data_IF_983091253665
#
_entry.id   IF_983091253665
#
_cell.length_a   1.000
_cell.length_b   1.000
_cell.length_c   1.000
_cell.angle_alpha   90.00
_cell.angle_beta   90.00
_cell.angle_gamma   90.00
#
_symmetry.space_group_name_H-M   'P 1'
#
loop_
_entity.id
_entity.type
_entity.pdbx_description
1 polymer ?
#
# COMPACT_ATOMS: atom_id res chain seq x y z
N UNK A 1 -4.68 -22.59 18.90
CA UNK A 1 -4.91 -21.87 18.25
C UNK A 1 -3.53 -21.48 17.60
N UNK A 2 -2.50 -21.57 17.95
CA UNK A 2 -0.94 -21.35 17.39
C UNK A 2 -0.86 -22.59 16.02
N UNK A 3 -1.47 -23.67 16.71
CA UNK A 3 -0.93 -24.63 15.66
C UNK A 3 -1.94 -24.83 14.29
N UNK A 4 -3.00 -24.45 14.76
CA UNK A 4 -4.19 -24.05 13.94
C UNK A 4 -3.55 -22.70 12.82
N UNK A 5 -3.66 -21.66 13.27
CA UNK A 5 -2.69 -20.72 12.43
C UNK A 5 -1.36 -21.13 11.83
N UNK A 6 -0.58 -21.72 12.24
CA UNK A 6 0.71 -22.99 11.71
C UNK A 6 -0.05 -23.43 10.28
N UNK A 7 -1.09 -24.41 10.75
CA UNK A 7 -1.34 -25.06 9.40
C UNK A 7 -2.10 -24.47 8.41
N UNK A 8 -2.89 -23.08 8.72
CA UNK A 8 -3.60 -22.66 7.46
C UNK A 8 -2.45 -21.77 6.76
N UNK A 9 -1.16 -21.21 7.61
CA UNK A 9 -0.14 -20.67 7.08
C UNK A 9 0.33 -21.81 6.15
N UNK A 10 0.36 -22.79 6.53
CA UNK A 10 1.87 -23.24 5.59
C UNK A 10 0.59 -23.59 4.17
N UNK A 11 -0.59 -24.50 4.46
CA UNK A 11 -1.68 -25.07 3.52
C UNK A 11 -1.69 -23.79 2.80
N UNK A 12 -2.00 -22.57 2.72
CA UNK A 12 -2.15 -21.14 2.14
C UNK A 12 -0.94 -21.04 1.17
N UNK A 13 0.23 -21.08 1.64
CA UNK A 13 1.20 -20.68 0.91
C UNK A 13 1.55 -22.05 -0.30
N UNK A 14 1.72 -23.44 0.53
CA UNK A 14 1.69 -24.42 -0.46
C UNK A 14 0.80 -24.56 -1.54
N UNK A 15 -0.10 -24.01 -1.56
CA UNK A 15 -1.19 -23.87 -2.74
C UNK A 15 -0.89 -22.63 -3.52
N UNK A 16 -0.43 -21.40 -3.20
CA UNK A 16 0.27 -20.49 -3.75
C UNK A 16 1.60 -21.09 -4.57
N UNK A 17 2.45 -21.89 -4.32
CA UNK A 17 3.48 -22.25 -4.79
C UNK A 17 3.27 -23.39 -5.51
N UNK A 18 2.24 -24.21 -5.06
CA UNK A 18 1.69 -25.08 -6.32
C UNK A 18 1.21 -24.70 -7.59
N UNK A 19 0.20 -23.57 -7.31
CA UNK A 19 -0.35 -22.39 -8.41
C UNK A 19 0.89 -22.23 -9.47
N UNK A 20 1.68 -21.53 -8.98
CA UNK A 20 2.90 -20.72 -9.68
C UNK A 20 3.64 -22.49 -10.52
N UNK A 21 4.26 -23.35 -10.01
CA UNK A 21 4.37 -24.53 -10.41
C UNK A 21 4.13 -25.42 -11.61
N UNK A 22 2.51 -25.17 -11.71
CA UNK A 22 1.70 -25.95 -12.60
C UNK A 22 1.62 -24.83 -13.77
N UNK A 23 2.31 -26.14 -14.50
CA UNK A 23 1.72 -25.74 -15.84
C UNK A 23 0.24 -25.84 -16.52
N UNK A 24 -0.28 -27.00 -16.08
CA UNK A 24 -1.47 -27.22 -16.39
C UNK A 24 -2.79 -26.43 -16.24
N UNK A 25 -3.83 -25.59 -16.77
CA UNK A 25 -4.71 -24.68 -16.69
C UNK A 25 -5.50 -25.14 -15.66
N UNK A 26 -5.97 -26.52 -15.70
CA UNK A 26 -6.99 -26.93 -14.77
C UNK A 26 -6.81 -26.99 -13.33
N UNK A 27 -5.65 -27.72 -13.33
CA UNK A 27 -4.63 -27.68 -12.00
C UNK A 27 -4.35 -26.45 -11.41
N UNK A 28 -4.34 -25.14 -12.19
CA UNK A 28 -4.13 -23.99 -12.04
C UNK A 28 -5.27 -23.42 -11.10
N UNK A 29 -6.21 -23.05 -11.92
CA UNK A 29 -7.69 -23.35 -11.19
C UNK A 29 -7.52 -23.76 -10.06
N UNK A 30 -7.89 -25.01 -9.31
CA UNK A 30 -8.07 -25.89 -8.56
C UNK A 30 -7.41 -25.07 -7.14
N UNK A 31 -5.68 -25.62 -8.13
CA UNK A 31 -4.92 -24.45 -6.81
C UNK A 31 -5.28 -23.30 -6.25
N UNK A 32 -5.28 -22.28 -7.26
CA UNK A 32 -5.72 -20.76 -7.00
C UNK A 32 -7.01 -20.67 -6.01
N UNK A 33 -8.60 -21.84 -6.65
CA UNK A 33 -9.19 -21.72 -5.85
C UNK A 33 -8.84 -22.22 -3.95
N UNK A 34 -8.03 -23.35 -4.03
CA UNK A 34 -7.73 -23.88 -2.89
C UNK A 34 -6.67 -22.65 -1.64
N UNK A 35 -5.94 -21.67 -2.84
CA UNK A 35 -5.34 -20.96 -2.50
C UNK A 35 -5.98 -19.80 -2.03
N UNK A 36 -7.57 -19.47 -2.77
CA UNK A 36 -8.12 -18.63 -1.67
C UNK A 36 -9.06 -18.77 -1.10
N UNK A 37 -9.77 -20.01 -0.68
CA UNK A 37 -10.53 -21.03 0.53
C UNK A 37 -9.45 -21.10 1.69
N UNK A 38 -8.09 -21.34 1.19
CA UNK A 38 -7.35 -21.09 2.44
C UNK A 38 -6.42 -19.66 3.15
N UNK A 39 -6.65 -18.95 2.25
CA UNK A 39 -6.30 -17.09 2.75
C UNK A 39 -7.26 -16.77 3.51
N UNK A 40 -9.22 -17.23 2.79
CA UNK A 40 -10.16 -16.33 3.76
C UNK A 40 -10.29 -17.22 5.00
N UNK A 41 -9.87 -18.53 5.10
CA UNK A 41 -10.00 -19.55 6.31
C UNK A 41 -8.84 -18.62 7.29
N UNK A 42 -7.52 -18.39 6.56
CA UNK A 42 -6.29 -17.50 7.53
C UNK A 42 -7.42 -16.90 8.63
N UNK A 43 -7.41 -15.41 7.27
CA UNK A 43 -8.42 -14.44 8.02
C UNK A 43 -9.06 -14.15 8.80
N UNK A 44 -10.31 -15.50 8.64
CA UNK A 44 -10.87 -15.94 9.45
C UNK A 44 -10.68 -16.06 11.06
N UNK A 45 -9.83 -16.42 11.06
CA UNK A 45 -8.90 -16.73 12.47
C UNK A 45 -7.65 -15.54 12.79
N UNK A 46 -7.65 -15.03 12.16
CA UNK A 46 -6.75 -14.05 12.55
C UNK A 46 -7.55 -12.60 13.14
N UNK A 47 -7.12 -12.54 14.26
CA UNK A 47 -8.20 -11.60 14.16
C UNK A 47 -7.32 -10.10 14.21
N UNK A 48 -8.05 -8.80 13.90
CA UNK A 48 -7.38 -7.67 13.06
C UNK A 48 -7.20 -6.99 14.32
N UNK A 49 -7.74 -7.15 15.71
CA UNK A 49 -7.12 -6.28 17.01
C UNK A 49 -5.57 -6.93 17.46
N UNK A 50 -5.27 -7.89 16.99
CA UNK A 50 -3.65 -8.33 17.21
C UNK A 50 -2.59 -6.84 16.40
N UNK A 51 -3.53 -6.12 15.74
CA UNK A 51 -2.88 -5.38 14.56
C UNK A 51 -2.31 -3.94 15.14
N UNK A 52 -1.43 -3.54 15.45
CA UNK A 52 -1.20 -2.31 15.57
C UNK A 52 -1.77 -1.44 14.88
N UNK A 53 -1.82 -1.47 13.97
CA UNK A 53 -2.25 -0.24 12.71
C UNK A 53 -4.04 -0.26 13.15
N UNK A 54 -4.72 -1.57 13.47
CA UNK A 54 -6.33 -1.51 14.22
C UNK A 54 -6.38 -0.32 15.27
N UNK A 55 -5.59 -0.27 16.21
CA UNK A 55 -5.89 0.95 17.31
C UNK A 55 -5.57 1.76 16.78
N UNK A 56 -4.81 2.37 15.67
CA UNK A 56 -4.33 3.49 15.41
C UNK A 56 -5.70 4.48 14.51
N UNK A 57 -6.02 3.55 13.66
CA UNK A 57 -7.02 3.48 13.02
C UNK A 57 -8.50 3.70 13.70
N UNK A 58 -8.59 2.79 15.06
CA UNK A 58 -9.55 2.73 15.54
C UNK A 58 -9.78 4.19 16.01
N UNK A 59 -8.82 4.59 16.96
CA UNK A 59 -8.76 6.00 17.84
C UNK A 59 -8.77 7.06 16.86
N UNK A 60 -7.99 6.70 16.04
CA UNK A 60 -8.13 8.04 14.51
C UNK A 60 -9.32 8.67 14.44
N UNK A 61 -9.62 10.36 14.44
CA UNK A 61 -10.93 11.12 14.21
C UNK A 61 -10.79 11.12 12.49
N UNK A 62 -10.33 10.39 11.93
CA UNK A 62 -10.13 10.35 10.38
C UNK A 62 -11.53 10.11 9.61
N UNK A 63 -12.16 9.39 10.29
CA UNK A 63 -13.77 9.16 10.06
C UNK A 63 -14.47 9.88 10.82
N UNK A 64 -14.36 10.96 10.92
CA UNK A 64 -15.21 12.68 11.62
C UNK A 64 -15.54 13.11 9.88
N UNK A 65 -16.72 13.40 9.86
CA UNK A 65 -17.30 13.96 8.71
C UNK A 65 -16.38 15.09 8.46
N UNK A 66 -15.67 15.03 6.92
CA UNK A 66 -14.61 16.10 6.76
C UNK A 66 -15.90 17.39 6.97
N UNK A 67 -15.05 19.02 7.14
CA UNK A 67 -15.85 20.36 7.08
C UNK A 67 -15.71 20.34 5.54
N UNK A 68 -14.88 19.83 4.55
CA UNK A 68 -14.95 20.67 3.78
C UNK A 68 -14.28 19.83 2.53
N UNK A 69 -14.42 19.99 1.43
CA UNK A 69 -13.41 19.28 -0.09
C UNK A 69 -12.46 19.30 0.24
N UNK A 70 -11.12 20.43 0.52
CA UNK A 70 -9.69 20.38 1.04
C UNK A 70 -9.61 19.40 1.95
N UNK A 71 -9.86 19.22 3.17
CA UNK A 71 -9.96 18.41 4.23
C UNK A 71 -10.31 16.64 4.40
N UNK A 72 -11.85 16.75 2.99
CA UNK A 72 -11.60 15.74 2.27
C UNK A 72 -10.76 14.67 1.78
N UNK A 73 -10.29 16.17 0.60
CA UNK A 73 -9.02 15.23 0.13
C UNK A 73 -7.26 15.09 1.08
N UNK A 74 -7.44 15.93 1.55
CA UNK A 74 -5.85 15.56 2.45
C UNK A 74 -6.25 14.65 3.76
N UNK A 75 -7.51 14.26 4.61
CA UNK A 75 -7.80 13.20 4.85
C UNK A 75 -8.21 11.68 4.91
N UNK A 76 -7.60 11.66 3.21
CA UNK A 76 -7.22 9.56 2.53
C UNK A 76 -8.71 9.72 2.26
N UNK A 77 -9.51 10.09 1.35
CA UNK A 77 -10.80 10.18 0.66
C UNK A 77 -10.82 8.36 0.25
N UNK A 78 -9.99 8.11 0.32
CA UNK A 78 -10.48 6.02 -0.01
C UNK A 78 -10.57 5.60 1.20
N UNK A 79 -9.92 5.36 2.44
CA UNK A 79 -10.20 5.66 3.55
C UNK A 79 -11.82 5.51 4.38
N UNK A 80 -12.19 7.12 3.92
CA UNK A 80 -13.22 7.73 4.22
C UNK A 80 -14.36 7.22 3.78
N UNK A 81 -14.18 7.00 2.00
CA UNK A 81 -15.52 6.88 1.48
C UNK A 81 -15.66 4.90 1.80
N UNK A 82 -14.81 3.88 2.32
CA UNK A 82 -15.08 2.62 2.63
C UNK A 82 -15.64 2.43 3.88
N UNK A 83 -15.18 3.83 4.86
CA UNK A 83 -15.84 3.38 5.69
C UNK A 83 -17.37 4.16 5.94
N UNK A 84 -17.63 5.15 5.09
CA UNK A 84 -18.84 5.82 4.54
C UNK A 84 -19.62 4.56 4.14
N UNK A 85 -19.21 4.01 3.22
CA UNK A 85 -19.99 2.87 2.64
C UNK A 85 -20.45 1.77 3.69
N UNK A 86 -19.24 0.75 4.40
CA UNK A 86 -19.93 -0.41 5.52
C UNK A 86 -20.85 0.70 6.48
N UNK A 87 -20.97 2.10 6.71
CA UNK A 87 -22.24 2.77 7.80
C UNK A 87 -23.33 2.25 7.59
N UNK A 88 -23.67 2.50 5.75
CA UNK A 88 -25.18 2.23 5.46
C UNK A 88 -25.22 0.82 5.86
N UNK A 89 -24.51 -0.25 6.25
CA UNK A 89 -25.22 -1.50 6.59
C UNK A 89 -24.72 -1.71 7.86
N UNK A 90 -23.77 -1.49 8.45
CA UNK A 90 -23.23 -1.82 9.59
C UNK A 90 -23.28 -0.54 10.74
N UNK A 91 -24.19 -0.79 12.08
CA UNK A 91 -24.32 0.00 13.13
C UNK A 91 -23.39 0.25 13.87
N UNK A 92 -22.39 -0.61 14.40
CA UNK A 92 -21.33 -1.12 15.28
C UNK A 92 -19.91 -0.56 14.65
N UNK A 93 -18.85 0.46 15.08
CA UNK A 93 -17.92 0.92 14.26
C UNK A 93 -17.15 -0.27 14.53
N UNK A 94 -16.67 -1.19 15.25
CA UNK A 94 -15.89 -2.63 15.03
C UNK A 94 -16.30 -2.99 14.09
N UNK A 95 -17.80 -3.63 13.67
CA UNK A 95 -17.58 -4.31 12.37
C UNK A 95 -17.53 -3.75 11.10
N UNK A 96 -17.94 -1.90 11.38
CA UNK A 96 -17.07 -1.28 9.96
C UNK A 96 -15.89 -1.65 10.08
N UNK A 97 -14.87 -1.51 11.14
CA UNK A 97 -13.53 -1.49 10.59
C UNK A 97 -13.23 -3.15 10.34
N UNK A 98 -13.99 -4.33 10.52
CA UNK A 98 -13.46 -5.23 10.24
C UNK A 98 -13.89 -5.82 8.93
N UNK A 99 -15.15 -5.12 8.85
CA UNK A 99 -16.02 -4.91 6.96
C UNK A 99 -14.87 -4.35 6.08
N UNK A 100 -14.16 -3.32 6.28
CA UNK A 100 -12.81 -2.01 5.93
C UNK A 100 -11.64 -3.78 5.80
N UNK A 101 -11.30 -4.33 6.85
CA UNK A 101 -9.87 -5.24 6.83
C UNK A 101 -10.54 -6.41 6.05
N UNK A 102 -11.76 -6.61 5.74
CA UNK A 102 -12.01 -7.62 4.72
C UNK A 102 -12.00 -7.18 3.39
N UNK A 103 -12.33 -6.40 3.36
CA UNK A 103 -12.76 -5.85 2.14
C UNK A 103 -11.01 -5.44 1.22
N UNK A 104 -10.54 -4.81 2.44
CA UNK A 104 -8.80 -4.40 1.55
C UNK A 104 -7.77 -5.59 1.21
N UNK A 105 -8.32 -7.30 1.99
CA UNK A 105 -7.93 -8.36 2.31
C UNK A 105 -8.42 -8.69 0.57
N UNK A 106 -9.65 -8.76 0.38
CA UNK A 106 -10.52 -9.11 -0.96
C UNK A 106 -9.61 -8.52 -2.15
N UNK A 107 -9.20 -7.09 -2.12
CA UNK A 107 -8.42 -6.42 -3.30
C UNK A 107 -6.89 -6.58 -3.00
N UNK A 108 -6.46 -7.33 -2.08
CA UNK A 108 -4.75 -7.64 -2.34
C UNK A 108 -4.56 -9.28 -3.16
N UNK A 109 -5.47 -9.93 -2.14
CA UNK A 109 -6.00 -11.63 -2.97
C UNK A 109 -6.50 -11.59 -4.39
N UNK A 110 -7.02 -10.42 -4.93
CA UNK A 110 -7.09 -10.30 -6.54
C UNK A 110 -6.11 -9.86 -6.86
N UNK A 111 -5.63 -8.85 -6.35
CA UNK A 111 -3.89 -8.59 -7.14
C UNK A 111 -3.04 -9.81 -7.19
N UNK A 112 -3.29 -10.45 -5.89
CA UNK A 112 -1.51 -11.72 -6.31
C UNK A 112 -2.34 -12.72 -7.10
N UNK A 113 -3.99 -13.17 -7.24
CA UNK A 113 -4.24 -13.67 -8.23
C UNK A 113 -4.09 -13.66 -9.75
N UNK A 114 -4.41 -11.56 -9.86
CA UNK A 114 -3.70 -10.92 -11.12
C UNK A 114 -2.15 -11.30 -11.44
N UNK A 115 -1.45 -11.28 -10.50
CA UNK A 115 0.08 -11.39 -10.91
C UNK A 115 0.03 -13.12 -10.96
N UNK A 116 -0.86 -14.09 -9.87
CA UNK A 116 -0.32 -15.40 -10.44
C UNK A 116 -0.45 -15.88 -12.20
N UNK A 117 -1.61 -15.27 -12.54
CA UNK A 117 -1.86 -15.33 -14.04
C UNK A 117 -0.97 -14.87 -15.25
N UNK A 118 -0.08 -13.44 -14.81
CA UNK A 118 1.16 -13.33 -15.61
C UNK A 118 2.29 -14.15 -15.89
N UNK A 119 2.30 -14.82 -17.10
CA UNK A 119 3.01 -15.69 -17.62
C UNK A 119 4.50 -14.87 -18.08
N UNK A 120 4.60 -13.79 -18.19
CA UNK A 120 5.76 -13.03 -18.36
C UNK A 120 6.00 -12.09 -17.18
N UNK A 121 5.82 -12.78 -16.24
CA UNK A 121 6.85 -12.34 -14.73
C UNK A 121 7.26 -13.56 -14.36
N UNK A 122 8.34 -13.70 -14.28
CA UNK A 122 9.16 -14.88 -13.61
C UNK A 122 9.06 -15.25 -12.19
N UNK A 123 8.74 -16.06 -12.01
CA UNK A 123 8.25 -17.38 -10.91
C UNK A 123 8.66 -16.69 -9.83
N UNK A 124 10.26 -16.64 -9.32
CA UNK A 124 10.58 -16.05 -8.22
C UNK A 124 10.47 -14.56 -8.07
N UNK A 125 10.12 -13.69 -8.99
CA UNK A 125 9.94 -12.42 -8.65
C UNK A 125 8.47 -11.85 -8.07
N UNK A 126 7.48 -13.43 -8.41
CA UNK A 126 5.92 -13.86 -8.01
C UNK A 126 6.14 -14.04 -6.63
N UNK A 127 7.34 -14.69 -6.00
CA UNK A 127 7.07 -15.74 -4.98
C UNK A 127 7.57 -14.47 -3.86
N UNK A 128 8.74 -13.67 -4.61
CA UNK A 128 9.47 -12.40 -3.71
C UNK A 128 8.36 -11.57 -3.28
N UNK A 129 7.24 -11.15 -4.43
CA UNK A 129 6.51 -10.06 -4.11
C UNK A 129 5.50 -11.13 -3.12
N UNK A 130 5.04 -12.22 -3.29
CA UNK A 130 3.80 -12.61 -3.03
C UNK A 130 4.21 -12.53 -0.95
N UNK A 131 5.23 -13.32 -0.80
CA UNK A 131 5.89 -13.63 0.52
C UNK A 131 6.53 -11.95 1.21
N UNK A 132 6.48 -11.13 0.89
CA UNK A 132 6.93 -9.74 1.72
C UNK A 132 5.72 -8.69 1.67
N UNK A 133 4.82 -8.87 0.32
CA UNK A 133 3.82 -8.11 0.54
C UNK A 133 2.20 -8.68 0.76
N UNK A 134 2.20 -9.81 0.22
CA UNK A 134 0.57 -10.41 0.38
C UNK A 134 0.22 -9.93 2.01
N UNK A 135 0.61 -10.73 3.32
CA UNK A 135 0.36 -10.25 4.30
C UNK A 135 0.18 -8.90 4.32
N UNK A 136 1.33 -7.84 4.27
CA UNK A 136 1.29 -6.47 4.69
C UNK A 136 0.12 -5.93 3.86
N UNK A 137 0.30 -6.43 2.37
CA UNK A 137 -1.16 -5.84 2.50
C UNK A 137 -2.44 -5.96 2.46
N UNK A 138 -2.89 -7.58 2.72
CA UNK A 138 -4.18 -7.97 2.94
C UNK A 138 -4.39 -8.00 4.59
N UNK A 139 -3.71 -7.88 5.38
CA UNK A 139 -4.14 -8.09 6.81
C UNK A 139 -3.91 -6.95 7.84
N UNK A 140 -2.10 -6.39 7.38
CA UNK A 140 -1.69 -5.25 8.14
C UNK A 140 -2.53 -3.77 7.48
N UNK A 141 -2.16 -3.06 6.33
CA UNK A 141 -2.35 -1.69 6.35
C UNK A 141 -3.44 -1.58 5.14
N UNK A 142 -3.95 -0.94 6.02
CA UNK A 142 -5.55 -0.97 5.17
C UNK A 142 -5.42 0.54 3.93
N UNK A 143 -4.88 1.49 4.27
CA UNK A 143 -4.39 2.75 3.11
C UNK A 143 -3.79 2.75 2.03
N UNK A 144 -2.34 2.13 2.33
CA UNK A 144 -1.38 1.89 1.33
C UNK A 144 -1.42 1.05 -0.28
N UNK A 145 -2.36 -0.21 0.85
CA UNK A 145 -2.28 -1.09 -0.08
C UNK A 145 -2.78 -1.20 -1.26
N UNK A 146 -3.65 -0.90 -1.68
CA UNK A 146 -4.70 -0.20 -2.78
C UNK A 146 -3.30 0.69 -4.17
N UNK A 147 -3.14 1.72 -3.28
CA UNK A 147 -2.20 2.52 -4.08
C UNK A 147 -1.34 1.73 -4.85
N UNK A 148 -0.52 1.02 -3.49
CA UNK A 148 0.87 0.18 -3.99
C UNK A 148 0.78 -0.57 -5.55
N UNK A 149 -0.67 -1.55 -4.80
CA UNK A 149 -0.71 -2.50 -5.78
C UNK A 149 -1.40 -1.77 -7.29
N UNK A 150 -2.17 -0.81 -7.27
CA UNK A 150 -2.09 -0.32 -8.71
C UNK A 150 -0.20 0.58 -9.21
N UNK A 151 0.36 0.82 -8.47
CA UNK A 151 1.65 1.11 -8.60
C UNK A 151 2.22 -0.05 -9.54
N UNK A 152 2.24 -1.32 -9.25
CA UNK A 152 2.93 -2.37 -9.38
C UNK A 152 1.98 -2.96 -10.66
N UNK A 153 1.05 -2.67 -10.97
CA UNK A 153 0.16 -2.97 -12.33
C UNK A 153 0.50 -1.76 -13.44
N UNK A 154 0.57 -0.30 -12.67
CA UNK A 154 1.18 0.31 -13.68
C UNK A 154 2.78 0.29 -14.18
N UNK A 155 3.29 -0.19 -13.63
CA UNK A 155 4.87 -0.75 -13.99
C UNK A 155 5.02 -2.10 -14.69
N UNK A 156 4.42 -3.05 -14.60
CA UNK A 156 3.97 -4.20 -15.27
C UNK A 156 3.54 -3.60 -17.02
N UNK A 157 2.52 -2.83 -17.07
CA UNK A 157 2.08 -2.52 -18.02
C UNK A 157 2.56 -1.40 -18.58
N UNK A 158 3.27 -0.58 -18.22
CA UNK A 158 4.51 0.64 -18.51
C UNK A 158 5.85 -0.31 -19.09
N UNK A 159 6.61 -0.93 -18.44
CA UNK A 159 7.37 -1.89 -19.16
C UNK A 159 7.28 -2.55 -20.32
N UNK A 160 5.70 -3.19 -20.53
CA UNK A 160 5.42 -3.77 -22.05
C UNK A 160 4.99 -2.09 -22.91
N UNK A 161 5.37 -1.00 -23.13
CA UNK A 161 4.85 0.16 -23.24
C UNK A 161 3.28 0.18 -23.77
N UNK A 162 2.49 0.05 -22.59
CA UNK A 162 0.97 -0.11 -22.60
C UNK A 162 1.12 0.90 -21.72
N UNK A 163 -0.24 1.36 -21.83
CA UNK A 163 -0.61 2.63 -20.84
C UNK A 163 -1.77 2.16 -20.00
N UNK A 164 -1.28 2.58 -18.51
CA UNK A 164 -2.56 2.21 -17.59
C UNK A 164 -2.45 3.76 -16.61
N UNK A 165 -3.71 4.41 -16.95
CA UNK A 165 -3.80 5.92 -16.36
C UNK A 165 -4.64 5.81 -15.07
N UNK A 166 -4.72 4.45 -14.61
CA UNK A 166 -5.87 4.54 -13.03
C UNK A 166 -4.47 4.55 -12.32
N UNK A 167 -3.37 4.68 -12.02
CA UNK A 167 -2.23 5.33 -11.14
C UNK A 167 -2.31 6.99 -10.43
N UNK A 168 -3.44 7.88 -11.48
CA UNK A 168 -3.90 8.77 -10.99
C UNK A 168 -4.95 9.20 -9.86
N UNK A 169 -5.36 7.96 -10.01
CA UNK A 169 -6.61 7.95 -8.52
C UNK A 169 -5.68 7.51 -7.02
N UNK A 170 -4.24 7.26 -7.31
CA UNK A 170 -3.74 6.81 -6.10
C UNK A 170 -3.59 7.71 -5.13
N UNK A 171 -2.86 9.21 -5.44
CA UNK A 171 -3.44 9.87 -4.45
C UNK A 171 -4.67 10.15 -3.54
N UNK A 172 -5.59 9.76 -4.30
CA UNK A 172 -6.94 9.73 -3.15
C UNK A 172 -7.37 8.32 -2.53
N UNK A 173 -6.18 7.41 -2.87
CA UNK A 173 -6.19 6.16 -1.85
C UNK A 173 -4.97 6.55 -0.37
N UNK A 174 -3.77 7.37 -1.14
CA UNK A 174 -2.93 7.79 0.24
C UNK A 174 -1.80 9.02 -0.62
N UNK A 175 -1.85 9.88 0.16
CA UNK A 175 -1.23 11.09 -0.55
C UNK A 175 0.26 10.80 -0.79
N UNK A 176 0.74 10.22 0.22
CA UNK A 176 2.01 10.06 -0.20
C UNK A 176 2.55 9.28 -1.31
N UNK A 177 1.07 8.63 -2.50
CA UNK A 177 1.12 8.32 -3.49
C UNK A 177 1.69 9.34 -4.48
N UNK A 178 1.71 10.87 -4.25
CA UNK A 178 1.89 11.45 -4.95
C UNK A 178 3.36 11.55 -5.47
N UNK A 179 4.39 10.90 -4.64
CA UNK A 179 5.34 10.91 -5.19
C UNK A 179 5.81 9.92 -5.74
N UNK A 180 4.87 8.86 -5.51
CA UNK A 180 5.15 7.79 -6.64
C UNK A 180 4.72 8.22 -8.20
N UNK A 181 4.07 9.33 -8.26
CA UNK A 181 3.41 9.60 -10.07
C UNK A 181 4.60 10.26 -10.28
N UNK A 182 5.89 10.82 -9.77
CA UNK A 182 6.89 11.20 -10.10
C UNK A 182 7.68 10.52 -11.02
N UNK A 183 7.45 8.93 -11.09
CA UNK A 183 7.82 7.78 -11.88
C UNK A 183 7.24 7.78 -12.81
N UNK A 184 5.88 8.41 -13.47
CA UNK A 184 5.33 8.69 -14.40
C UNK A 184 6.06 9.21 -15.68
N UNK A 185 6.65 10.39 -14.89
CA UNK A 185 7.27 11.49 -16.05
C UNK A 185 8.83 10.68 -16.48
N UNK A 186 9.30 9.81 -16.08
CA UNK A 186 10.74 9.12 -16.03
C UNK A 186 11.34 9.16 -17.70
N UNK A 187 10.54 9.56 -18.61
CA UNK A 187 10.60 9.52 -20.10
C UNK A 187 11.08 11.01 -20.88
N UNK A 188 11.09 12.16 -19.50
CA UNK A 188 10.97 13.65 -19.77
C UNK A 188 12.53 13.76 -19.75
N UNK A 189 13.17 14.35 -20.90
CA UNK A 189 14.73 14.75 -21.20
C UNK A 189 15.51 15.33 -19.56
N UNK A 190 15.00 15.89 -18.99
CA UNK A 190 15.28 16.22 -17.85
C UNK A 190 14.93 15.68 -16.41
N UNK A 191 14.48 14.51 -16.63
CA UNK A 191 13.64 14.01 -15.08
C UNK A 191 14.29 14.10 -13.77
N UNK A 192 15.64 13.82 -13.72
CA UNK A 192 16.08 14.11 -12.55
C UNK A 192 16.56 15.43 -12.05
N UNK A 193 16.93 16.63 -12.97
CA UNK A 193 17.21 17.71 -12.76
C UNK A 193 15.54 18.49 -12.41
N UNK A 194 14.61 17.81 -12.62
CA UNK A 194 13.69 18.59 -12.83
C UNK A 194 13.18 18.02 -11.42
N UNK A 195 13.39 16.51 -11.24
CA UNK A 195 12.74 15.73 -9.67
C UNK A 195 13.86 16.43 -8.40
N UNK A 196 15.02 16.95 -8.41
CA UNK A 196 15.92 17.42 -7.61
C UNK A 196 15.32 18.99 -7.11
N UNK A 197 15.05 19.53 -8.56
CA UNK A 197 14.85 21.32 -8.23
C UNK A 197 13.20 20.67 -7.24
N UNK A 198 12.42 19.91 -7.84
CA UNK A 198 11.45 19.62 -7.57
C UNK A 198 11.00 19.31 -5.58
N UNK A 199 11.84 18.18 -5.29
CA UNK A 199 12.35 18.47 -4.18
C UNK A 199 12.64 19.29 -2.99
N UNK A 200 13.47 20.03 -3.64
CA UNK A 200 14.57 21.32 -3.07
C UNK A 200 13.17 22.17 -2.62
N UNK A 201 12.22 22.69 -3.72
CA UNK A 201 11.36 23.54 -3.69
C UNK A 201 10.11 22.88 -2.92
N UNK A 202 10.17 21.74 -2.67
CA UNK A 202 8.90 21.32 -2.16
C UNK A 202 9.47 21.69 -0.51
N UNK A 203 10.59 21.18 0.11
CA UNK A 203 10.83 21.31 0.76
C UNK A 203 11.42 22.56 1.80
N UNK A 204 11.87 23.70 0.88
CA UNK A 204 11.81 24.98 1.03
C UNK A 204 10.21 25.47 1.17
N UNK A 205 9.81 25.55 0.52
CA UNK A 205 8.24 25.63 0.33
C UNK A 205 7.73 25.36 1.57
N UNK A 206 7.50 24.17 2.00
CA UNK A 206 7.07 23.51 3.06
C UNK A 206 7.84 24.13 4.57
N UNK A 207 8.93 24.31 4.67
CA UNK A 207 10.17 25.04 5.89
C UNK A 207 8.81 26.85 5.83
N UNK A 208 9.34 27.52 5.02
CA UNK A 208 8.48 28.83 5.03
C UNK A 208 7.08 28.92 5.51
N UNK A 209 6.59 28.11 4.53
CA UNK A 209 4.82 28.27 4.62
C UNK A 209 4.21 27.31 5.93
N UNK A 210 5.13 26.16 6.81
CA UNK A 210 4.94 25.34 8.19
C UNK A 210 4.17 26.85 8.91
N UNK A 211 4.48 27.93 9.52
CA UNK A 211 3.59 28.50 10.43
C UNK A 211 2.24 28.68 9.83
N UNK A 212 2.07 29.31 8.61
CA UNK A 212 0.88 29.82 7.38
C UNK A 212 0.23 28.08 7.78
N UNK A 213 0.71 27.13 7.32
CA UNK A 213 -0.37 26.40 7.05
C UNK A 213 -0.81 25.83 8.41
N UNK A 214 -0.22 25.87 9.64
CA UNK A 214 -0.63 25.81 10.60
C UNK A 214 -1.71 26.31 11.07
N UNK A 215 -1.81 27.65 11.01
CA UNK A 215 -3.14 28.93 10.73
C UNK A 215 -4.67 27.86 9.75
N UNK A 216 -4.59 27.12 9.27
CA UNK A 216 -5.14 26.56 8.39
C UNK A 216 -5.79 25.33 8.87
N UNK A 217 -7.21 25.35 9.20
CA UNK A 217 -7.33 23.66 9.79
C UNK A 217 -7.41 22.19 9.20
N UNK A 218 -7.66 22.40 7.72
CA UNK A 218 -7.09 21.06 7.39
C UNK A 218 -5.89 20.79 6.97
N UNK A 219 -4.30 21.64 7.20
CA UNK A 219 -3.33 21.20 7.47
C UNK A 219 -3.38 20.81 8.71
N UNK A 220 -3.72 21.48 10.05
CA UNK A 220 -3.63 21.24 11.14
C UNK A 220 -3.64 19.44 11.43
N UNK A 221 -4.06 18.68 11.03
CA UNK A 221 -4.02 17.07 10.96
C UNK A 221 -2.99 16.63 10.35
N UNK A 222 -2.40 17.40 9.22
CA UNK A 222 -1.04 16.88 8.68
C UNK A 222 -0.17 17.27 9.30
N UNK A 223 -0.05 18.24 9.95
CA UNK A 223 1.07 18.75 10.85
C UNK A 223 1.43 18.38 12.04
N UNK A 224 0.25 17.64 12.53
CA UNK A 224 -0.34 16.78 14.08
C UNK A 224 1.01 15.33 13.74
N UNK A 225 0.32 15.09 12.41
CA UNK A 225 1.09 13.58 12.16
C UNK A 225 2.32 13.81 12.13
N UNK A 226 3.20 14.69 11.08
CA UNK A 226 4.38 15.20 11.25
C UNK A 226 5.25 15.67 12.95
N UNK A 227 4.10 15.99 13.69
CA UNK A 227 4.75 16.34 14.87
C UNK A 227 4.83 15.29 15.78
N UNK A 228 4.42 14.38 15.36
CA UNK A 228 3.60 12.60 16.30
C UNK A 228 5.43 11.92 15.70
N UNK A 229 5.29 11.84 14.24
CA UNK A 229 6.08 10.81 14.15
C UNK A 229 7.92 11.70 14.63
N UNK A 230 7.69 12.79 14.24
CA UNK A 230 9.37 13.55 14.24
C UNK A 230 9.76 13.52 16.36
N UNK A 231 8.16 13.30 16.85
CA UNK A 231 8.16 13.09 18.78
C UNK A 231 8.41 11.85 19.18
N UNK A 232 8.10 10.77 18.08
CA UNK A 232 7.25 9.52 18.93
C UNK A 232 8.28 8.10 18.70
N UNK A 233 9.19 8.29 18.24
CA UNK A 233 10.20 6.95 17.69
C UNK A 233 11.68 7.23 16.91
N UNK A 234 12.64 7.88 18.31
CA UNK A 234 14.01 8.18 17.73
C UNK A 234 14.41 6.46 16.58
N UNK A 235 14.07 5.43 17.32
CA UNK A 235 14.61 4.15 16.53
C UNK A 235 13.94 3.53 15.58
N UNK A 236 12.74 4.15 15.60
CA UNK A 236 11.57 3.80 14.45
C UNK A 236 12.16 4.49 13.17
N UNK A 237 12.42 6.42 13.26
CA UNK A 237 13.04 6.80 12.31
C UNK A 237 14.25 6.54 11.99
N UNK A 238 15.49 6.33 12.48
CA UNK A 238 16.58 5.69 12.37
C UNK A 238 16.57 4.70 11.32
N UNK A 239 15.94 3.51 11.69
CA UNK A 239 15.49 2.56 10.80
C UNK A 239 15.05 3.06 9.23
N UNK A 240 14.03 3.87 9.32
CA UNK A 240 13.29 4.13 8.10
C UNK A 240 14.64 4.90 7.05
N UNK A 241 15.18 6.33 8.09
CA UNK A 241 16.53 6.77 7.24
C UNK A 241 17.47 5.76 6.90
N UNK A 242 17.99 4.49 7.65
CA UNK A 242 18.69 3.46 7.32
C UNK A 242 18.24 2.83 6.08
N UNK A 243 17.08 2.52 6.11
CA UNK A 243 16.54 1.84 4.57
C UNK A 243 16.83 2.71 3.94
N UNK A 244 15.70 3.74 3.99
CA UNK A 244 15.82 4.93 2.74
C UNK A 244 17.30 4.75 1.95
N UNK A 245 18.20 5.14 2.93
CA UNK A 245 20.03 5.28 2.22
C UNK A 245 20.34 4.26 1.81
N UNK A 246 20.23 2.97 2.11
CA UNK A 246 20.51 1.66 1.82
C UNK A 246 20.13 1.47 -0.22
N UNK A 247 18.54 1.79 0.14
CA UNK A 247 17.62 1.48 -1.07
C UNK A 247 18.00 2.71 -2.46
N UNK A 248 18.19 3.94 -1.49
CA UNK A 248 18.70 4.87 -2.57
C UNK A 248 20.20 4.50 -2.87
N UNK A 249 21.07 3.83 -2.23
CA UNK A 249 22.52 3.61 -2.43
C UNK A 249 22.16 2.17 -3.43
N UNK A 250 21.71 1.43 -3.35
CA UNK A 250 21.56 0.48 -4.09
C UNK A 250 21.04 1.03 -5.90
N UNK A 251 19.84 1.81 -5.99
CA UNK A 251 19.74 2.55 -6.92
C UNK A 251 21.24 3.26 -7.54
N UNK A 252 21.56 4.17 -7.06
CA UNK A 252 22.73 5.20 -7.16
C UNK A 252 23.58 3.82 -7.93
N UNK A 253 23.85 2.60 -7.28
CA UNK A 253 25.02 1.68 -7.73
C UNK A 253 24.19 0.86 -8.75
N UNK A 254 23.21 0.88 -9.05
CA UNK A 254 22.55 0.21 -10.17
C UNK A 254 22.64 1.43 -11.31
N UNK A 255 22.43 2.53 -11.23
CA UNK A 255 22.76 4.06 -12.19
C UNK A 255 24.37 4.01 -12.72
N UNK A 256 25.19 3.65 -11.55
CA UNK A 256 26.26 3.65 -12.15
C UNK A 256 27.09 2.58 -13.20
N UNK A 257 26.13 1.39 -12.40
CA UNK A 257 26.98 -0.28 -13.29
C UNK A 257 26.03 0.23 -14.18
N UNK A 258 24.72 0.67 -14.75
CA UNK A 258 24.16 0.67 -16.13
C UNK A 258 24.66 1.87 -17.14
N UNK A 259 25.35 2.60 -16.89
CA UNK A 259 25.99 3.36 -17.52
C UNK A 259 26.86 3.16 -18.38
N UNK A 260 27.16 1.99 -18.25
CA UNK A 260 28.57 1.76 -19.55
C UNK A 260 27.72 1.01 -20.45
#
# INVERSE_FOLDING_TARGET
MIEIIGTLLFTFLFYYFACLATANSNQKIVYTSLFVVSSVALRAVLDVTLNNDYYFYYSFGIFHKPTGFLSYLLNEPYLYSVYAFFTLFLEAKKEVFLAMYWFNFLIATLFFIWLLYRKDVEMWKKMILFVFHYFLFGFVVLRNGPAYMLFAMYFYYAFRGKKFNWIWITPLMHISSCLLLVTYFHKWKNYYKGLVLATVFIGVFFLIMKPFLASIDAFKSILSKVDIYSKGMPVVGFMHILFFMFISGLFLTGFLLYKK
#
